data_IF_451940536823
#
_entry.id   IF_451940536823
#
_cell.length_a   1.000
_cell.length_b   1.000
_cell.length_c   1.000
_cell.angle_alpha   90.00
_cell.angle_beta   90.00
_cell.angle_gamma   90.00
#
_symmetry.space_group_name_H-M   'P 1'
#
loop_
_entity.id
_entity.type
_entity.pdbx_description
1 polymer ?
#
# COMPACT_ATOMS: atom_id res chain seq x y z
N UNK A 1 -23.54 7.04 -7.04
CA UNK A 1 -22.86 8.24 -7.43
C UNK A 1 -22.09 7.62 -8.48
N UNK A 2 -21.58 8.23 -9.47
CA UNK A 2 -20.41 7.58 -10.57
C UNK A 2 -19.07 7.05 -9.61
N UNK A 3 -18.45 6.09 -9.71
CA UNK A 3 -17.38 5.67 -9.09
C UNK A 3 -16.42 7.25 -9.25
N UNK A 4 -16.26 7.78 -10.53
CA UNK A 4 -15.27 8.79 -11.29
C UNK A 4 -15.55 10.29 -10.11
N UNK A 5 -16.85 10.43 -9.30
CA UNK A 5 -16.91 11.32 -8.47
C UNK A 5 -16.51 11.10 -7.18
N UNK A 6 -16.43 9.92 -6.98
CA UNK A 6 -15.98 9.38 -5.19
C UNK A 6 -14.29 9.73 -5.76
N UNK A 7 -14.01 9.37 -6.41
CA UNK A 7 -12.00 9.34 -6.74
C UNK A 7 -12.13 10.88 -7.31
N UNK A 8 -12.46 11.58 -7.31
CA UNK A 8 -12.37 13.23 -7.61
C UNK A 8 -12.73 13.81 -6.17
N UNK A 9 -13.54 13.49 -5.32
CA UNK A 9 -13.73 13.84 -3.87
C UNK A 9 -12.29 13.55 -2.75
N UNK A 10 -12.28 12.09 -3.23
CA UNK A 10 -11.14 11.44 -1.82
C UNK A 10 -9.97 11.33 -2.39
N UNK A 11 -9.86 12.04 -3.73
CA UNK A 11 -8.69 11.95 -4.28
C UNK A 11 -6.91 11.83 -3.46
N UNK A 12 -7.55 12.81 -2.92
CA UNK A 12 -6.02 12.72 -1.57
C UNK A 12 -6.13 11.67 -1.08
N UNK A 13 -7.09 11.36 -0.32
CA UNK A 13 -6.63 10.07 0.82
C UNK A 13 -6.24 8.57 -0.38
N UNK A 14 -6.82 8.77 -1.35
CA UNK A 14 -6.51 7.78 -1.89
C UNK A 14 -5.28 7.74 -2.99
N UNK A 15 -4.73 8.89 -2.97
CA UNK A 15 -3.54 9.28 -3.31
C UNK A 15 -2.37 8.71 -2.71
N UNK A 16 -2.70 8.75 -1.15
CA UNK A 16 -1.85 8.54 0.05
C UNK A 16 -1.59 6.98 0.06
N UNK A 17 -2.68 6.51 -0.21
CA UNK A 17 -2.69 4.96 0.02
C UNK A 17 -2.13 4.31 -0.92
N UNK A 18 -2.22 5.21 -2.18
CA UNK A 18 -1.38 4.25 -3.13
C UNK A 18 -0.27 5.28 -3.52
N UNK A 19 0.98 6.09 -2.83
CA UNK A 19 2.27 6.00 -2.71
C UNK A 19 3.09 5.01 -1.36
N UNK A 20 2.24 4.74 -0.28
CA UNK A 20 2.51 3.99 0.72
C UNK A 20 2.74 2.42 -0.08
N UNK A 21 1.74 2.17 -0.75
CA UNK A 21 1.71 0.90 -1.80
C UNK A 21 2.76 1.08 -2.47
N UNK A 22 3.17 1.82 -3.28
CA UNK A 22 4.46 1.77 -4.11
C UNK A 22 5.77 2.22 -3.52
N UNK A 23 6.05 2.75 -2.49
CA UNK A 23 6.84 2.99 -1.62
C UNK A 23 7.62 1.91 -0.73
N UNK A 24 6.08 0.89 -0.80
CA UNK A 24 6.42 -0.44 0.33
C UNK A 24 6.87 -1.45 -0.92
N UNK A 25 6.33 -1.36 -2.23
CA UNK A 25 6.78 -2.33 -3.24
C UNK A 25 8.19 -2.06 -3.52
N UNK A 26 8.51 -0.90 -3.66
CA UNK A 26 10.10 -0.19 -3.71
C UNK A 26 11.02 -0.94 -3.05
N UNK A 27 10.46 -0.53 -1.52
CA UNK A 27 11.32 -1.10 -0.53
C UNK A 27 11.59 -2.87 -0.61
N UNK A 28 10.48 -3.05 -0.99
CA UNK A 28 10.54 -4.69 -1.23
C UNK A 28 11.99 -5.17 -2.90
N UNK A 29 11.47 -4.45 -3.53
CA UNK A 29 12.55 -4.66 -4.28
C UNK A 29 14.19 -4.17 -3.72
N UNK A 30 14.21 -3.24 -3.21
CA UNK A 30 15.29 -2.80 -3.04
C UNK A 30 16.15 -4.09 -1.91
N UNK A 31 15.38 -4.27 -1.50
CA UNK A 31 15.25 -5.70 -0.17
C UNK A 31 16.01 -6.83 -0.91
N UNK A 32 14.94 -7.10 -1.85
CA UNK A 32 15.38 -8.32 -3.08
C UNK A 32 16.69 -8.72 -3.34
N UNK A 33 17.21 -7.16 -4.06
CA UNK A 33 18.33 -6.59 -4.94
C UNK A 33 19.70 -7.31 -3.94
N UNK A 34 19.22 -6.20 -2.01
CA UNK A 34 20.51 -6.57 -1.43
C UNK A 34 20.10 -7.56 -0.53
N UNK A 35 19.50 -8.83 -0.77
CA UNK A 35 19.29 -9.89 -0.31
C UNK A 35 20.60 -10.58 0.63
N UNK A 36 21.75 -10.36 0.03
CA UNK A 36 22.55 -11.88 -0.26
C UNK A 36 23.82 -10.78 0.72
N UNK A 37 23.59 -9.57 1.40
CA UNK A 37 24.68 -8.46 2.30
C UNK A 37 24.01 -8.05 3.12
N UNK A 38 22.46 -8.44 3.78
CA UNK A 38 21.81 -8.18 4.76
C UNK A 38 21.42 -9.42 5.34
N UNK A 39 21.61 -9.44 6.91
CA UNK A 39 21.02 -10.36 7.73
C UNK A 39 19.90 -11.21 7.65
N UNK A 40 19.75 -11.94 7.12
CA UNK A 40 18.69 -12.79 6.59
C UNK A 40 17.32 -12.34 7.92
N UNK A 41 17.26 -12.19 8.72
CA UNK A 41 16.46 -12.03 10.22
C UNK A 41 15.71 -10.68 9.79
N UNK A 42 16.55 -9.73 9.39
CA UNK A 42 16.27 -8.37 8.77
C UNK A 42 16.00 -8.66 7.46
N UNK A 43 15.97 -8.79 6.39
CA UNK A 43 15.75 -8.98 5.54
C UNK A 43 13.71 -9.53 5.86
N UNK A 44 13.73 -10.75 6.16
CA UNK A 44 12.66 -11.48 6.67
C UNK A 44 11.65 -10.37 7.52
N UNK A 45 12.07 -9.56 8.47
CA UNK A 45 11.06 -8.77 9.20
C UNK A 45 10.70 -7.54 8.02
N UNK A 46 11.29 -6.65 7.40
CA UNK A 46 10.98 -5.94 6.60
C UNK A 46 10.09 -6.52 5.81
N UNK A 47 10.03 -7.75 5.27
CA UNK A 47 9.18 -8.12 3.51
C UNK A 47 7.94 -8.48 4.40
N UNK A 48 7.76 -9.14 5.72
CA UNK A 48 6.69 -9.59 6.66
C UNK A 48 5.71 -8.09 6.76
N UNK A 49 6.76 -7.04 7.37
CA UNK A 49 5.80 -5.68 8.05
C UNK A 49 5.48 -4.90 6.23
N UNK A 50 6.73 -4.95 5.48
CA UNK A 50 5.99 -3.99 3.98
C UNK A 50 4.44 -4.87 3.66
N UNK A 51 4.85 -6.51 3.28
CA UNK A 51 3.57 -7.44 2.37
C UNK A 51 2.40 -6.60 4.11
N UNK A 52 2.46 -6.31 5.26
CA UNK A 52 1.33 -5.99 6.20
C UNK A 52 1.10 -5.04 5.63
N UNK A 53 1.46 -4.09 5.80
CA UNK A 53 1.24 -2.65 5.48
C UNK A 53 0.32 -2.32 3.83
N UNK A 54 1.12 -3.32 2.91
CA UNK A 54 0.49 -3.22 1.61
C UNK A 54 -1.30 -3.80 1.49
N UNK A 55 -1.12 -5.02 2.47
CA UNK A 55 -2.47 -6.06 2.71
C UNK A 55 -3.32 -4.86 3.29
N UNK A 56 -2.81 -3.87 4.60
CA UNK A 56 -3.70 -2.51 4.95
C UNK A 56 -4.35 -1.88 4.13
N UNK A 57 -3.18 -1.11 3.68
CA UNK A 57 -3.32 -0.38 2.65
C UNK A 57 -4.44 -0.61 1.56
N UNK A 58 -4.28 -1.73 0.81
CA UNK A 58 -5.24 -2.33 -0.11
C UNK A 58 -6.83 -2.22 0.47
N UNK A 59 -7.06 -2.96 1.55
CA UNK A 59 -8.22 -2.97 2.20
C UNK A 59 -8.73 -1.66 2.49
N UNK A 60 -7.78 -0.57 3.18
CA UNK A 60 -8.37 0.39 3.43
C UNK A 60 -8.88 1.29 2.15
N UNK A 61 -8.32 0.91 0.50
CA UNK A 61 -8.90 1.60 -0.14
C UNK A 61 -10.07 1.51 -0.73
N UNK A 62 -9.96 0.00 -0.34
CA UNK A 62 -11.14 -1.07 -0.97
C UNK A 62 -12.45 -0.82 -0.03
N UNK A 63 -12.38 -0.11 1.14
CA UNK A 63 -12.80 -0.03 2.17
C UNK A 63 -13.56 1.65 2.02
N UNK A 64 -12.77 2.59 1.52
CA UNK A 64 -12.67 3.89 1.14
C UNK A 64 -13.31 4.15 0.00
N UNK A 65 -13.12 3.61 -1.07
CA UNK A 65 -13.59 2.96 -2.14
C UNK A 65 -15.76 2.76 -2.04
N UNK A 66 -15.41 1.47 -1.45
CA UNK A 66 -17.10 1.14 -0.83
C UNK A 66 -17.98 1.56 -0.43
N UNK A 67 -17.29 2.36 0.83
CA UNK A 67 -18.30 3.30 1.96
C UNK A 67 -18.30 4.27 1.66
N UNK A 68 -17.44 4.83 0.87
CA UNK A 68 -17.76 6.31 -0.27
C UNK A 68 -19.16 6.21 -0.92
N UNK A 69 -18.77 4.88 -1.48
CA UNK A 69 -19.92 4.61 -2.69
C UNK A 69 -21.41 4.47 -2.17
N UNK A 70 -21.56 4.18 -0.97
CA UNK A 70 -22.67 3.75 0.20
C UNK A 70 -23.19 5.12 1.16
N UNK A 71 -22.67 6.39 0.64
CA UNK A 71 -22.79 7.32 1.67
C UNK A 71 -23.33 8.62 0.48
#
# INVERSE_FOLDING_TARGET
MDVWFLIKERYMLLSIFLIIIVVSVFLLIAIWKNRTDMPKSLTLTITIICSIIIVLSVFALVFAVSFGYNS
#
